data_IF_628683497049
#
_entry.id   IF_628683497049
#
_cell.length_a   1.000
_cell.length_b   1.000
_cell.length_c   1.000
_cell.angle_alpha   90.00
_cell.angle_beta   90.00
_cell.angle_gamma   90.00
#
_symmetry.space_group_name_H-M   'P 1'
#
loop_
_entity.id
_entity.type
_entity.pdbx_description
1 polymer ?
#
# COMPACT_ATOMS: atom_id res chain seq x y z
N UNK A 1 45.07 26.76 11.01
CA UNK A 1 43.44 27.05 10.53
C UNK A 1 42.72 26.39 9.45
N UNK A 2 43.23 26.30 8.34
CA UNK A 2 42.75 25.78 7.44
C UNK A 2 42.66 23.97 7.65
N UNK A 3 43.21 23.14 7.99
CA UNK A 3 43.07 22.07 8.32
C UNK A 3 41.92 21.40 9.19
N UNK A 4 41.58 22.32 9.71
CA UNK A 4 40.47 22.44 11.07
C UNK A 4 38.69 22.22 10.34
N UNK A 5 39.27 23.53 9.41
CA UNK A 5 37.69 23.99 8.14
C UNK A 5 37.28 22.77 7.63
N UNK A 6 38.20 22.12 6.87
CA UNK A 6 38.14 21.14 6.08
C UNK A 6 37.72 19.98 6.58
N UNK A 7 38.31 19.65 8.05
CA UNK A 7 37.23 18.62 8.85
C UNK A 7 35.79 18.75 9.26
N UNK A 8 35.62 19.84 9.46
CA UNK A 8 34.02 20.84 9.52
C UNK A 8 33.61 20.77 8.75
N UNK A 9 33.86 20.84 7.26
CA UNK A 9 32.99 20.97 6.40
C UNK A 9 32.73 18.98 5.42
N UNK A 10 33.86 18.15 5.77
CA UNK A 10 33.71 16.63 5.79
C UNK A 10 32.45 16.10 6.25
N UNK A 11 32.32 16.53 7.89
CA UNK A 11 31.35 15.65 8.46
C UNK A 11 30.05 16.94 8.07
N UNK A 12 30.15 18.09 8.15
CA UNK A 12 28.94 18.34 7.77
C UNK A 12 28.14 18.16 7.00
N UNK A 13 28.80 17.38 5.47
CA UNK A 13 28.54 16.84 4.56
C UNK A 13 28.06 15.59 4.51
N UNK A 14 28.79 14.56 5.62
CA UNK A 14 27.78 13.41 6.11
C UNK A 14 26.78 13.40 6.64
N UNK A 15 26.46 14.62 7.63
CA UNK A 15 25.39 15.36 8.48
C UNK A 15 24.12 15.23 6.82
N UNK A 16 24.13 16.26 6.37
CA UNK A 16 23.64 16.19 5.15
C UNK A 16 23.09 15.16 4.45
N UNK A 17 23.81 14.67 3.91
CA UNK A 17 23.37 13.51 3.40
C UNK A 17 22.59 12.00 4.18
N UNK A 18 23.05 11.92 5.40
CA UNK A 18 22.19 11.32 6.39
C UNK A 18 20.25 11.35 6.80
N UNK A 19 20.35 12.89 6.88
CA UNK A 19 19.24 13.45 6.99
C UNK A 19 18.30 13.28 5.76
N UNK A 20 18.82 13.71 4.30
CA UNK A 20 17.81 13.22 3.33
C UNK A 20 17.47 11.65 3.10
N UNK A 21 18.36 11.12 3.10
CA UNK A 21 18.06 9.44 3.00
C UNK A 21 17.56 8.62 4.04
N UNK A 22 17.29 9.39 5.36
CA UNK A 22 16.16 8.89 6.27
C UNK A 22 15.12 9.83 5.65
N UNK A 23 15.22 10.79 5.30
CA UNK A 23 13.65 11.49 4.68
C UNK A 23 12.81 10.72 3.57
N UNK A 24 13.35 10.33 3.01
CA UNK A 24 13.36 9.61 1.37
C UNK A 24 13.04 8.06 1.92
N UNK A 25 13.36 7.66 2.83
CA UNK A 25 13.15 6.32 3.50
C UNK A 25 11.84 6.48 4.05
N UNK A 26 11.73 7.17 5.25
CA UNK A 26 10.61 7.59 5.67
C UNK A 26 9.38 7.80 4.95
N UNK A 27 9.35 8.49 3.80
CA UNK A 27 8.12 8.74 3.33
C UNK A 27 7.68 7.11 2.62
N UNK A 28 8.39 6.37 1.86
CA UNK A 28 8.08 5.34 1.32
C UNK A 28 7.58 4.14 2.30
N UNK A 29 8.12 4.24 3.36
CA UNK A 29 8.03 3.55 4.67
C UNK A 29 6.65 4.00 5.09
N UNK A 30 6.13 5.48 5.14
CA UNK A 30 4.60 5.42 5.35
C UNK A 30 3.93 5.10 4.60
N UNK A 31 3.79 4.86 3.00
CA UNK A 31 3.27 4.62 1.98
C UNK A 31 3.06 2.98 2.11
N UNK A 32 3.67 2.31 2.34
CA UNK A 32 4.13 0.84 2.69
C UNK A 32 3.43 0.31 4.18
N UNK A 33 3.91 0.99 4.73
CA UNK A 33 3.02 1.34 5.98
C UNK A 33 1.17 1.30 6.13
N UNK A 34 0.48 2.37 5.65
CA UNK A 34 -0.53 2.51 5.17
C UNK A 34 -1.12 1.47 4.64
N UNK A 35 -0.60 1.03 3.51
CA UNK A 35 -1.06 0.00 2.60
C UNK A 35 -1.10 -1.13 3.33
N UNK A 36 0.06 -1.72 4.40
CA UNK A 36 -0.03 -2.97 5.01
C UNK A 36 -1.39 -2.97 6.16
N UNK A 37 -1.42 -1.85 6.56
CA UNK A 37 -2.17 -1.86 7.69
C UNK A 37 -3.49 -1.29 7.11
N UNK A 38 -3.64 -1.06 6.16
CA UNK A 38 -5.12 -1.12 5.44
C UNK A 38 -5.65 -2.23 5.25
N UNK A 39 -4.93 -3.37 4.56
CA UNK A 39 -5.28 -4.57 4.54
C UNK A 39 -5.42 -5.70 5.23
N UNK A 40 -4.66 -4.94 6.86
CA UNK A 40 -4.86 -5.38 7.80
C UNK A 40 -6.12 -5.45 8.71
N UNK A 41 -6.41 -3.74 8.48
CA UNK A 41 -7.53 -3.57 8.53
C UNK A 41 -8.77 -4.10 8.43
N UNK A 42 -8.87 -4.41 7.08
CA UNK A 42 -9.88 -5.43 6.46
C UNK A 42 -9.97 -6.75 6.80
N UNK A 43 -8.85 -7.34 7.03
CA UNK A 43 -8.68 -8.66 7.50
C UNK A 43 -9.28 -8.89 8.72
N UNK A 44 -9.23 -8.14 9.94
CA UNK A 44 -9.40 -8.23 11.02
C UNK A 44 -10.68 -8.18 10.91
N UNK A 45 -11.57 -7.11 9.88
CA UNK A 45 -13.17 -6.79 10.14
C UNK A 45 -13.63 -8.38 9.20
N UNK A 46 -12.86 -8.95 8.95
CA UNK A 46 -13.46 -10.11 8.01
C UNK A 46 -13.37 -11.53 9.08
N UNK A 47 -14.32 -11.93 9.79
CA UNK A 47 -13.90 -12.48 11.07
C UNK A 47 -13.44 -14.01 10.37
N UNK A 48 -12.87 -14.30 9.31
CA UNK A 48 -11.82 -15.46 9.20
C UNK A 48 -10.96 -15.35 9.46
N UNK A 49 -10.19 -14.94 10.16
CA UNK A 49 -9.54 -14.94 10.88
C UNK A 49 -8.32 -16.23 12.07
N UNK A 50 -8.97 -17.35 10.94
CA UNK A 50 -7.91 -18.65 11.54
C UNK A 50 -6.62 -18.69 10.42
N UNK A 51 -6.63 -17.74 9.39
CA UNK A 51 -5.48 -17.51 8.79
C UNK A 51 -3.94 -17.09 9.70
N UNK A 52 -3.14 -17.36 9.72
CA UNK A 52 -1.55 -16.38 10.14
C UNK A 52 -1.66 -14.89 9.35
N UNK A 53 -1.95 -14.10 9.79
CA UNK A 53 -2.17 -13.19 9.67
C UNK A 53 -0.81 -12.62 8.80
N UNK A 54 0.13 -12.74 10.40
CA UNK A 54 1.33 -12.39 10.01
C UNK A 54 2.15 -13.01 8.04
N UNK A 55 1.66 -14.03 8.13
CA UNK A 55 1.83 -15.19 6.66
C UNK A 55 1.13 -13.97 5.64
N UNK A 56 0.10 -13.65 5.50
CA UNK A 56 -0.43 -13.41 4.44
C UNK A 56 -0.22 -12.05 4.04
N UNK A 57 0.33 -10.99 5.09
CA UNK A 57 0.69 -9.81 5.08
C UNK A 57 2.21 -9.70 4.47
N UNK A 58 3.15 -10.66 4.95
CA UNK A 58 4.12 -10.77 4.17
C UNK A 58 4.28 -11.44 2.81
N UNK A 59 3.29 -11.91 2.56
CA UNK A 59 2.90 -12.11 0.97
C UNK A 59 2.69 -10.48 0.37
N UNK A 60 2.04 -9.76 0.90
CA UNK A 60 1.55 -8.63 0.36
C UNK A 60 3.47 -7.84 0.51
N UNK A 61 4.29 -8.00 1.10
CA UNK A 61 5.88 -7.46 1.10
C UNK A 61 6.71 -7.92 -0.32
N UNK A 62 6.23 -9.31 -1.08
CA UNK A 62 6.48 -9.36 -2.03
C UNK A 62 6.43 -8.89 -3.28
N UNK A 63 5.11 -7.97 -3.43
CA UNK A 63 4.43 -7.45 -3.84
C UNK A 63 5.29 -5.85 -4.28
N UNK A 64 5.71 -5.63 -2.99
CA UNK A 64 6.76 -4.21 -2.85
C UNK A 64 8.33 -4.40 -3.86
N UNK A 65 8.06 -3.37 -4.21
CA UNK A 65 9.52 -3.23 -5.56
C UNK A 65 11.11 -3.99 -3.88
N UNK A 66 11.75 -4.77 -4.41
CA UNK A 66 12.85 -5.31 -3.83
C UNK A 66 13.80 -4.53 -3.10
N UNK A 67 13.67 -3.49 -3.24
CA UNK A 67 14.66 -2.25 -2.31
C UNK A 67 13.75 -1.97 -1.26
N UNK A 68 12.76 -2.23 -1.00
CA UNK A 68 12.01 -1.61 0.04
C UNK A 68 11.01 -3.05 0.69
N UNK A 69 11.58 -4.30 0.24
CA UNK A 69 11.07 -5.05 0.82
C UNK A 69 11.16 -5.66 2.17
N UNK A 70 12.49 -4.75 2.28
CA UNK A 70 13.32 -5.30 3.91
C UNK A 70 12.21 -4.16 4.74
N UNK A 71 12.27 -3.05 4.31
CA UNK A 71 10.95 -2.17 5.11
C UNK A 71 9.84 -2.94 5.45
N UNK A 72 9.13 -3.54 4.09
CA UNK A 72 7.95 -3.86 4.67
C UNK A 72 7.70 -5.49 5.84
N UNK A 73 8.71 -5.90 5.28
CA UNK A 73 8.95 -7.29 6.13
C UNK A 73 9.48 -6.65 7.81
N UNK A 74 10.24 -5.79 7.93
CA UNK A 74 10.35 -5.42 9.33
C UNK A 74 9.53 -4.95 9.56
N UNK A 75 8.68 -3.95 8.98
CA UNK A 75 7.10 -3.49 9.58
C UNK A 75 6.37 -4.71 10.05
N UNK A 76 6.35 -5.58 9.50
CA UNK A 76 5.50 -6.61 9.87
C UNK A 76 6.31 -7.69 10.98
N UNK A 77 7.18 -7.86 10.69
CA UNK A 77 7.60 -8.88 11.61
C UNK A 77 7.93 -8.21 13.25
N UNK A 78 8.26 -6.96 13.38
CA UNK A 78 8.86 -5.91 14.63
C UNK A 78 7.50 -5.72 15.23
N UNK A 79 6.30 -5.00 14.31
CA UNK A 79 5.10 -4.19 14.89
C UNK A 79 3.90 -5.18 14.62
N UNK A 80 3.41 -5.75 14.15
CA UNK A 80 2.08 -7.06 13.96
C UNK A 80 1.46 -7.19 15.03
N UNK A 81 2.03 -7.13 16.52
CA UNK A 81 1.22 -7.15 17.63
C UNK A 81 0.39 -6.18 17.90
N UNK A 82 2.03 -4.91 17.80
CA UNK A 82 1.81 -3.56 18.30
C UNK A 82 0.58 -2.74 17.39
N UNK A 83 0.51 -3.54 16.03
CA UNK A 83 -0.49 -2.68 15.01
C UNK A 83 -2.24 -3.36 15.09
N UNK A 84 -1.99 -5.03 15.75
CA UNK A 84 -3.40 -5.25 16.00
C UNK A 84 -3.84 -5.01 17.10
N UNK A 85 -3.30 -4.25 18.43
CA UNK A 85 -3.60 -3.79 19.18
C UNK A 85 -4.08 -2.21 19.01
N UNK A 86 -3.43 -1.43 18.55
CA UNK A 86 -3.96 -0.47 18.23
C UNK A 86 -5.11 -0.43 17.22
N UNK A 87 -5.46 -1.16 16.50
CA UNK A 87 -6.66 -1.41 16.13
C UNK A 87 -7.64 -1.79 16.94
N UNK A 88 -7.43 -2.47 18.06
CA UNK A 88 -8.09 -2.78 19.19
C UNK A 88 -8.74 -1.72 19.95
N UNK A 89 -7.67 -0.54 19.45
CA UNK A 89 -8.08 1.02 20.32
C UNK A 89 -8.92 2.31 19.54
N UNK A 90 -9.15 1.52 18.46
CA UNK A 90 -9.32 1.82 16.80
C UNK A 90 -9.47 2.81 16.12
N UNK A 91 -7.94 2.93 16.33
CA UNK A 91 -6.78 3.40 15.45
C UNK A 91 -6.94 3.31 13.90
N UNK A 92 -6.46 4.54 13.05
CA UNK A 92 -6.68 4.27 11.55
C UNK A 92 -5.11 4.03 11.47
N UNK A 93 -5.17 3.14 9.91
CA UNK A 93 -3.80 3.31 9.48
C UNK A 93 -2.70 4.36 9.33
N UNK A 94 -3.16 5.59 9.15
CA UNK A 94 -2.44 6.98 9.27
C UNK A 94 -1.98 6.82 10.88
N UNK A 95 -2.87 7.03 11.61
CA UNK A 95 -2.32 7.11 13.27
C UNK A 95 -1.37 6.23 13.50
N UNK A 96 -1.99 4.63 13.37
CA UNK A 96 -0.67 3.43 13.52
C UNK A 96 0.46 3.80 12.70
N UNK A 97 0.81 4.65 11.59
CA UNK A 97 1.84 4.35 10.89
C UNK A 97 2.84 5.75 11.69
N UNK A 98 2.07 6.86 11.67
CA UNK A 98 2.52 7.92 12.73
C UNK A 98 2.94 8.00 14.06
N UNK A 99 2.79 6.72 14.94
CA UNK A 99 3.01 5.96 16.09
C UNK A 99 4.42 5.19 16.24
N UNK A 100 4.41 4.30 14.92
CA UNK A 100 5.57 3.94 14.59
C UNK A 100 6.70 4.66 13.86
N UNK A 101 6.51 6.07 13.24
CA UNK A 101 7.29 6.59 13.36
C UNK A 101 8.05 7.05 11.53
N UNK A 102 7.15 6.31 11.59
CA UNK A 102 7.38 5.66 9.52
C UNK A 102 6.72 6.83 9.39
N UNK A 103 4.96 7.33 9.36
CA UNK A 103 4.90 8.41 8.75
C UNK A 103 5.55 9.68 9.87
N UNK A 104 5.37 11.64 9.23
CA UNK A 104 5.88 12.29 9.61
C UNK A 104 4.90 13.44 9.42
N UNK A 105 4.70 13.89 10.19
CA UNK A 105 3.08 14.91 9.67
C UNK A 105 3.70 16.00 8.80
N UNK A 106 4.73 16.10 8.37
CA UNK A 106 5.29 17.23 7.78
C UNK A 106 4.74 17.18 5.89
N UNK A 107 3.82 17.09 5.55
CA UNK A 107 3.62 16.88 4.12
C UNK A 107 1.49 16.44 4.27
N UNK A 108 0.95 17.25 5.02
CA UNK A 108 -0.52 17.54 4.33
C UNK A 108 0.13 18.42 3.19
N UNK A 109 -0.11 17.93 2.24
CA UNK A 109 -0.98 18.64 1.02
C UNK A 109 0.19 20.02 0.54
N UNK A 110 1.23 19.21 0.08
CA UNK A 110 2.23 19.81 -0.75
C UNK A 110 1.94 19.57 -2.49
N UNK A 111 0.76 19.04 -3.03
CA UNK A 111 0.61 19.76 -4.74
C UNK A 111 0.61 20.94 -4.49
N UNK A 112 2.34 21.36 -4.74
CA UNK A 112 2.69 22.95 -5.03
C UNK A 112 3.29 22.73 -6.36
N UNK A 113 2.69 22.75 -7.07
CA UNK A 113 2.59 22.63 -9.12
C UNK A 113 3.62 23.43 -9.16
N UNK A 114 4.72 23.67 -9.42
CA UNK A 114 5.88 24.37 -9.70
C UNK A 114 6.20 23.87 -11.38
N UNK A 115 5.98 23.82 -12.72
CA UNK A 115 6.05 23.81 -13.58
C UNK A 115 7.63 23.90 -13.75
N UNK A 116 7.84 22.27 -14.55
CA UNK A 116 9.31 22.05 -15.64
C UNK A 116 8.13 20.99 -16.42
N UNK A 117 6.90 21.06 -17.18
CA UNK A 117 7.75 20.58 -19.01
C UNK A 117 8.17 19.06 -19.40
N UNK A 118 7.30 18.00 -19.99
CA UNK A 118 7.08 17.03 -20.33
C UNK A 118 8.54 16.50 -20.56
N UNK A 119 8.83 15.29 -19.32
CA UNK A 119 9.63 13.99 -20.07
C UNK A 119 8.68 13.03 -19.09
N UNK A 120 7.97 12.23 -20.09
CA UNK A 120 7.36 11.13 -19.28
C UNK A 120 8.04 9.95 -19.00
N UNK A 121 8.00 9.33 -18.52
CA UNK A 121 8.92 7.93 -17.74
C UNK A 121 9.55 8.36 -16.42
N UNK A 122 8.66 7.66 -15.73
CA UNK A 122 9.06 7.04 -14.42
C UNK A 122 8.09 5.50 -14.36
N UNK A 123 8.21 4.94 -15.63
CA UNK A 123 7.96 3.69 -15.37
C UNK A 123 9.20 2.70 -15.24
N UNK A 124 9.30 2.39 -13.99
CA UNK A 124 9.96 1.58 -13.79
C UNK A 124 9.93 0.32 -14.09
N UNK A 125 10.67 0.18 -15.84
CA UNK A 125 10.67 -0.84 -16.07
C UNK A 125 12.02 -1.81 -15.75
N UNK A 126 11.19 -2.46 -14.19
CA UNK A 126 12.24 -3.15 -14.02
C UNK A 126 12.10 -5.06 -14.29
N UNK A 127 12.36 -5.26 -15.33
CA UNK A 127 12.28 -6.91 -15.68
C UNK A 127 12.43 -8.06 -14.85
N UNK A 128 11.35 -7.93 -13.69
CA UNK A 128 11.55 -9.63 -12.95
C UNK A 128 9.92 -9.82 -12.66
N UNK A 129 9.72 -10.53 -13.79
CA UNK A 129 8.00 -11.32 -14.67
C UNK A 129 7.87 -12.00 -12.76
N UNK A 130 8.16 -12.08 -11.96
CA UNK A 130 7.79 -12.21 -10.90
C UNK A 130 7.00 -11.32 -9.71
N UNK A 131 7.38 -10.06 -10.02
CA UNK A 131 6.66 -9.31 -8.89
C UNK A 131 5.53 -8.37 -9.02
N UNK A 132 4.61 -8.57 -8.67
CA UNK A 132 3.15 -8.51 -8.85
C UNK A 132 2.82 -6.55 -8.58
N UNK A 133 1.91 -5.67 -9.56
CA UNK A 133 1.88 -4.43 -9.66
C UNK A 133 1.62 -4.34 -8.87
N UNK A 134 1.46 -2.83 -8.12
CA UNK A 134 0.43 -2.16 -7.62
C UNK A 134 -1.06 -2.45 -8.11
N UNK A 135 -1.29 -2.22 -9.28
CA UNK A 135 -2.57 -2.37 -9.35
C UNK A 135 -2.63 -3.92 -9.16
N UNK A 136 -2.30 -4.82 -9.09
CA UNK A 136 -2.40 -6.19 -8.68
C UNK A 136 -2.65 -6.28 -6.90
N UNK A 137 -2.09 -5.48 -6.18
CA UNK A 137 -2.38 -5.28 -4.98
C UNK A 137 -3.79 -4.38 -4.51
N UNK A 138 -4.16 -3.17 -5.69
CA UNK A 138 -5.39 -3.04 -5.59
C UNK A 138 -6.76 -3.21 -5.46
N UNK A 139 -6.26 -4.25 -7.00
CA UNK A 139 -7.30 -5.75 -7.27
C UNK A 139 -7.62 -6.52 -6.28
N UNK A 140 -6.55 -6.98 -5.44
CA UNK A 140 -6.60 -8.29 -4.74
C UNK A 140 -7.37 -7.51 -3.26
N UNK A 141 -7.68 -6.40 -2.89
CA UNK A 141 -8.21 -5.58 -2.31
C UNK A 141 -9.68 -5.42 -2.47
N UNK A 142 -10.17 -4.66 -3.37
CA UNK A 142 -11.49 -4.96 -4.52
C UNK A 142 -11.78 -5.71 -4.11
N UNK A 143 -11.36 -7.26 -4.80
CA UNK A 143 -11.90 -8.30 -4.50
C UNK A 143 -12.57 -8.41 -3.57
N UNK A 144 -11.63 -8.98 -2.47
CA UNK A 144 -11.87 -9.22 -1.19
C UNK A 144 -12.88 -8.76 -0.75
N UNK A 145 -13.41 -7.22 -0.85
CA UNK A 145 -14.59 -6.25 -0.47
C UNK A 145 -15.83 -6.34 -1.11
N UNK A 146 -15.79 -6.87 -2.59
CA UNK A 146 -16.51 -7.04 -3.65
C UNK A 146 -17.10 -8.69 -3.41
N UNK A 147 -16.89 -9.07 -2.69
CA UNK A 147 -17.10 -10.67 -1.82
C UNK A 147 -17.96 -10.71 -0.65
N UNK A 148 -16.84 -9.60 -0.01
CA UNK A 148 -17.93 -9.29 1.52
C UNK A 148 -19.26 -8.28 1.08
N UNK A 149 -19.05 -7.55 0.04
CA UNK A 149 -20.41 -6.83 -0.60
C UNK A 149 -21.59 -7.75 -0.91
N UNK A 150 -21.06 -8.65 -1.82
CA UNK A 150 -22.22 -9.82 -2.38
C UNK A 150 -22.67 -10.34 -1.72
N UNK A 151 -22.02 -10.79 -0.57
CA UNK A 151 -22.77 -11.56 0.47
C UNK A 151 -24.02 -10.57 1.32
N UNK A 152 -24.00 -9.41 1.54
CA UNK A 152 -24.88 -8.97 2.01
C UNK A 152 -26.11 -8.23 0.78
N UNK A 153 -25.92 -9.06 -0.46
CA UNK A 153 -26.78 -8.88 -1.51
C UNK A 153 -26.83 -7.00 -1.64
N UNK A 154 -25.41 -6.01 -1.83
CA UNK A 154 -25.10 -4.84 -2.29
C UNK A 154 -25.20 -5.34 -3.87
N UNK A 155 -25.90 -3.60 -3.90
CA UNK A 155 -26.03 -3.70 -5.44
C UNK A 155 -24.52 -3.62 -6.29
N UNK A 156 -24.53 -3.65 -7.93
CA UNK A 156 -23.11 -3.00 -8.10
C UNK A 156 -22.65 -1.25 -7.95
N UNK A 157 -23.66 -1.03 -7.87
CA UNK A 157 -23.42 0.83 -7.46
C UNK A 157 -22.82 1.32 -6.22
N UNK A 158 -23.91 0.57 -5.79
CA UNK A 158 -23.60 0.65 -3.48
C UNK A 158 -22.02 -0.28 -3.61
N UNK A 159 -21.70 -1.03 -4.20
CA UNK A 159 -20.34 -1.50 -3.99
C UNK A 159 -19.23 -0.73 -4.50
N UNK A 160 -19.27 0.21 -5.98
CA UNK A 160 -18.45 0.90 -6.41
C UNK A 160 -18.32 2.18 -5.01
N UNK A 161 -19.24 2.34 -4.92
CA UNK A 161 -19.77 3.97 -3.62
C UNK A 161 -18.76 3.38 -2.72
N UNK A 162 -19.24 1.90 -1.92
CA UNK A 162 -18.54 1.89 -0.92
C UNK A 162 -16.97 1.56 -1.35
N UNK A 163 -16.49 0.95 -1.94
CA UNK A 163 -15.04 0.88 -2.44
C UNK A 163 -14.45 2.28 -3.01
N UNK A 164 -15.09 2.97 -3.35
CA UNK A 164 -14.76 4.69 -3.89
C UNK A 164 -14.34 5.27 -2.43
N UNK A 165 -15.32 5.19 -1.16
CA UNK A 165 -14.88 5.75 -0.10
C UNK A 165 -13.77 4.98 1.03
N UNK A 166 -13.64 3.70 0.66
CA UNK A 166 -12.31 2.63 0.85
C UNK A 166 -11.01 3.28 0.70
N UNK A 167 -10.87 3.63 -0.55
CA UNK A 167 -10.01 4.14 -1.67
C UNK A 167 -9.48 5.35 -0.85
N UNK A 168 -10.15 5.77 -0.28
CA UNK A 168 -9.31 7.29 0.82
C UNK A 168 -8.68 6.82 1.98
N UNK A 169 -8.60 5.31 2.22
CA UNK A 169 -7.50 4.45 3.59
C UNK A 169 -6.48 4.19 2.29
N UNK A 170 -6.11 4.29 1.42
CA UNK A 170 -5.14 3.77 0.71
C UNK A 170 -4.02 5.04 0.67
N UNK A 171 -3.25 5.68 1.68
CA UNK A 171 -2.45 6.79 1.34
C UNK A 171 -1.33 6.68 0.50
N UNK A 172 -0.33 7.46 0.62
CA UNK A 172 0.69 7.48 -0.49
C UNK A 172 0.46 7.50 -1.67
N UNK A 173 -0.60 8.49 -2.09
CA UNK A 173 -1.10 8.46 -3.72
C UNK A 173 -1.68 7.38 -4.33
N UNK A 174 -1.86 6.15 -3.38
CA UNK A 174 -2.54 4.78 -3.99
C UNK A 174 -4.02 5.30 -4.24
N UNK A 175 -4.50 6.10 -3.35
CA UNK A 175 -6.01 6.23 -3.62
C UNK A 175 -6.45 6.53 -5.01
N UNK A 176 -5.82 7.81 -5.68
CA UNK A 176 -6.54 7.73 -7.14
C UNK A 176 -6.54 6.70 -7.69
N UNK A 177 -5.12 5.89 -7.95
CA UNK A 177 -5.29 4.79 -8.71
C UNK A 177 -6.29 3.45 -8.09
N UNK A 178 -6.59 3.71 -7.07
CA UNK A 178 -7.69 2.71 -6.28
C UNK A 178 -9.24 3.10 -6.86
N UNK A 179 -9.20 4.44 -7.08
CA UNK A 179 -10.81 4.98 -7.32
C UNK A 179 -10.55 4.39 -9.31
N UNK A 180 -9.32 4.48 -9.84
CA UNK A 180 -9.89 4.22 -11.40
C UNK A 180 -9.93 2.88 -11.31
N UNK A 181 -9.49 1.91 -10.42
CA UNK A 181 -9.83 0.50 -10.33
C UNK A 181 -10.83 -0.08 -10.26
N UNK A 182 -11.21 0.81 -9.19
CA UNK A 182 -12.94 0.89 -9.19
C UNK A 182 -13.84 0.85 -10.40
N UNK A 183 -13.55 2.46 -10.72
CA UNK A 183 -14.71 2.40 -11.84
C UNK A 183 -14.33 1.62 -13.41
N UNK A 184 -13.42 0.98 -13.76
CA UNK A 184 -12.96 0.20 -14.12
C UNK A 184 -13.07 -0.91 -14.16
N UNK A 185 -13.16 -2.05 -13.13
CA UNK A 185 -12.82 -3.52 -12.89
C UNK A 185 -14.09 -3.86 -11.87
N UNK A 186 -14.58 -2.83 -11.45
CA UNK A 186 -15.48 -3.58 -10.13
C UNK A 186 -16.87 -3.98 -10.90
N UNK A 187 -17.52 -3.68 -11.99
CA UNK A 187 -18.19 -4.29 -12.94
C UNK A 187 -17.95 -5.53 -13.15
N UNK A 188 -16.83 -6.09 -13.86
CA UNK A 188 -16.57 -7.18 -13.89
C UNK A 188 -15.85 -8.40 -12.98
N UNK A 189 -15.54 -7.72 -11.62
CA UNK A 189 -15.72 -8.37 -10.57
C UNK A 189 -16.59 -8.88 -9.98
N UNK A 190 -17.59 -7.87 -10.06
CA UNK A 190 -19.11 -8.66 -9.60
C UNK A 190 -19.51 -9.44 -10.57
N UNK A 191 -19.29 -9.01 -11.72
CA UNK A 191 -19.91 -10.42 -12.44
C UNK A 191 -19.04 -11.60 -12.40
N UNK A 192 -17.85 -11.68 -12.56
CA UNK A 192 -17.02 -12.95 -12.14
C UNK A 192 -17.63 -13.49 -11.15
N UNK A 193 -17.46 -12.76 -9.63
CA UNK A 193 -17.80 -13.64 -8.53
C UNK A 193 -19.28 -13.66 -8.20
N UNK A 194 -20.21 -13.19 -8.76
CA UNK A 194 -21.33 -13.90 -9.12
C UNK A 194 -22.12 -15.26 -9.58
N UNK A 195 -20.97 -15.00 -10.35
CA UNK A 195 -20.88 -17.11 -11.29
C UNK A 195 -20.32 -18.26 -10.08
N UNK A 196 -20.13 -18.09 -8.98
CA UNK A 196 -19.26 -18.13 -7.90
C UNK A 196 -17.92 -19.21 -8.42
N UNK A 197 -17.16 -18.06 -9.12
CA UNK A 197 -15.85 -18.26 -9.40
C UNK A 197 -14.87 -17.66 -8.00
N UNK A 198 -13.63 -18.16 -8.34
CA UNK A 198 -12.96 -18.33 -7.19
C UNK A 198 -12.42 -16.30 -6.46
N UNK A 199 -12.10 -15.69 -5.80
CA UNK A 199 -11.87 -14.62 -5.51
C UNK A 199 -10.48 -14.72 -6.08
N UNK A 200 -9.61 -15.41 -5.71
CA UNK A 200 -7.88 -15.80 -5.76
C UNK A 200 -7.50 -15.62 -7.14
N UNK A 201 -8.65 -16.15 -8.29
CA UNK A 201 -8.30 -16.08 -9.59
C UNK A 201 -8.67 -14.40 -10.30
N UNK A 202 -9.59 -13.66 -9.68
CA UNK A 202 -10.14 -12.35 -10.23
C UNK A 202 -9.47 -11.45 -10.73
N UNK A 203 -8.26 -11.36 -10.08
CA UNK A 203 -7.41 -10.44 -10.41
C UNK A 203 -6.21 -10.88 -11.38
N UNK A 204 -5.91 -12.01 -12.13
CA UNK A 204 -5.29 -12.21 -13.27
C UNK A 204 -6.57 -12.62 -14.19
N UNK A 205 -7.62 -12.59 -14.30
CA UNK A 205 -8.76 -12.64 -15.36
C UNK A 205 -9.01 -11.07 -15.47
N UNK A 206 -8.66 -9.90 -15.22
CA UNK A 206 -8.60 -8.75 -15.73
C UNK A 206 -7.26 -8.40 -15.59
N UNK A 207 -6.68 -8.94 -15.84
CA UNK A 207 -4.45 -8.87 -16.01
C UNK A 207 -4.38 -7.85 -15.24
N UNK A 208 -4.89 -7.93 -13.61
CA UNK A 208 -4.13 -6.81 -12.85
C UNK A 208 -3.00 -7.64 -12.39
N UNK A 209 -3.45 -8.88 -12.20
CA UNK A 209 -2.20 -9.80 -11.62
C UNK A 209 -1.94 -10.92 -12.62
N UNK A 210 -0.20 -11.53 -12.18
CA UNK A 210 0.28 -12.67 -13.26
C UNK A 210 -1.08 -13.47 -12.67
N UNK A 211 -0.78 -14.87 -13.77
CA UNK A 211 -1.64 -15.89 -13.23
C UNK A 211 -1.69 -16.88 -11.93
N UNK A 212 -0.22 -16.41 -11.80
CA UNK A 212 0.34 -17.46 -10.33
C UNK A 212 0.43 -16.49 -9.04
N UNK A 213 -0.30 -15.45 -9.11
CA UNK A 213 -0.53 -14.85 -7.38
C UNK A 213 -1.14 -15.71 -6.71
N UNK A 214 -0.15 -16.28 -5.37
CA UNK A 214 -0.88 -17.06 -4.48
C UNK A 214 -0.31 -17.11 -2.84
#
# INVERSE_FOLDING_TARGET
MKLFILLILLNITILFSSNLFVKANNQVGCEICEMVTTFLEDKLANSNVETNISEELMKLCNYIPSNYQTICNNLIENNIDSIIKSFENNETPTIICDQLGLCSQSSSSSSNFDTIQETSSSSSSSSSSDLPSVGCLICEFIVQKVESYIEVNATQSEIEYFLDQDCNKFGGGYAGECVVYVNQYVPQLVNYLSYNQKPEKACSEIKACPSSSF
#
